data_IF_372926104748
#
_entry.id   IF_372926104748
#
_cell.length_a   1.000
_cell.length_b   1.000
_cell.length_c   1.000
_cell.angle_alpha   90.00
_cell.angle_beta   90.00
_cell.angle_gamma   90.00
#
_symmetry.space_group_name_H-M   'P 1'
#
loop_
_entity.id
_entity.type
_entity.pdbx_description
1 polymer ?
#
# COMPACT_ATOMS: atom_id res chain seq x y z
N UNK A 1 -17.79 3.06 -5.53
CA UNK A 1 -17.20 3.51 -5.03
C UNK A 1 -17.14 2.47 -3.55
N UNK A 2 -18.42 2.59 -2.69
CA UNK A 2 -18.19 1.90 -1.18
C UNK A 2 -17.63 1.01 -1.50
N UNK A 3 -18.50 -0.06 -2.11
CA UNK A 3 -18.63 -1.39 -2.50
C UNK A 3 -17.16 -2.21 -2.66
N UNK A 4 -16.39 -1.01 -3.28
CA UNK A 4 -15.47 -2.12 -4.06
C UNK A 4 -14.67 -1.79 -3.07
N UNK A 5 -14.62 -0.74 -2.13
CA UNK A 5 -13.81 -0.61 -0.71
C UNK A 5 -13.81 -1.48 -0.16
N UNK A 6 -14.98 -1.86 0.37
CA UNK A 6 -15.42 -2.89 1.26
C UNK A 6 -14.97 -4.16 1.13
N UNK A 7 -15.13 -4.28 -0.24
CA UNK A 7 -14.95 -5.94 -0.95
C UNK A 7 -12.98 -6.14 -0.64
N UNK A 8 -12.34 -5.07 -1.37
CA UNK A 8 -10.87 -4.89 -1.00
C UNK A 8 -10.10 -5.08 0.66
N UNK A 9 -11.03 -4.63 1.37
CA UNK A 9 -10.53 -4.46 2.47
C UNK A 9 -11.09 -6.24 3.35
N UNK A 10 -12.54 -6.47 2.86
CA UNK A 10 -12.73 -8.16 3.36
C UNK A 10 -11.98 -8.89 2.94
N UNK A 11 -11.23 -8.53 1.82
CA UNK A 11 -10.01 -9.85 1.07
C UNK A 11 -9.02 -9.59 2.07
N UNK A 12 -9.00 -8.49 2.58
CA UNK A 12 -6.96 -8.47 3.24
C UNK A 12 -7.50 -8.51 4.69
N UNK A 13 -8.19 -8.52 5.16
CA UNK A 13 -8.61 -8.83 6.72
C UNK A 13 -9.08 -10.47 6.67
N UNK A 14 -9.18 -11.06 5.71
CA UNK A 14 -10.09 -12.13 5.44
C UNK A 14 -10.89 -12.13 6.79
N UNK A 15 -11.68 -11.52 6.74
CA UNK A 15 -13.05 -10.98 7.68
C UNK A 15 -14.60 -10.39 7.09
N UNK A 16 -15.70 -10.56 7.33
CA UNK A 16 -16.72 -9.82 6.90
C UNK A 16 -16.67 -8.57 7.17
N UNK A 17 -17.10 -7.30 6.68
CA UNK A 17 -16.19 -6.14 7.05
C UNK A 17 -18.39 -5.37 6.53
N UNK A 18 -18.28 -4.77 8.13
CA UNK A 18 -19.94 -4.06 8.15
C UNK A 18 -19.38 -2.50 7.50
N UNK A 19 -20.62 -2.03 6.60
CA UNK A 19 -20.20 -0.18 6.39
C UNK A 19 -21.22 0.31 7.10
N UNK A 20 -20.55 1.48 7.70
CA UNK A 20 -21.42 2.33 8.02
C UNK A 20 -21.47 3.65 7.64
N UNK A 21 -22.32 4.50 7.61
CA UNK A 21 -22.11 5.81 7.10
C UNK A 21 -22.25 6.67 7.99
N UNK A 22 -21.02 7.79 8.56
CA UNK A 22 -20.88 8.65 9.48
C UNK A 22 -21.48 9.91 8.97
N UNK A 23 -22.53 9.99 8.73
CA UNK A 23 -23.61 10.94 8.62
C UNK A 23 -22.36 12.49 9.24
N UNK A 24 -22.00 13.01 10.34
CA UNK A 24 -21.49 14.09 10.60
C UNK A 24 -20.29 14.31 10.18
N UNK A 25 -19.61 13.24 9.92
CA UNK A 25 -18.21 13.10 9.01
C UNK A 25 -18.19 13.32 7.40
N UNK A 26 -19.62 12.89 7.09
CA UNK A 26 -19.66 12.44 5.35
C UNK A 26 -18.89 11.64 4.76
N UNK A 27 -18.46 10.46 5.98
CA UNK A 27 -17.76 9.86 5.29
C UNK A 27 -17.91 7.86 5.87
N UNK A 28 -17.66 7.06 5.48
CA UNK A 28 -17.79 5.69 5.41
C UNK A 28 -16.68 5.08 6.28
N UNK A 29 -17.38 4.38 7.12
CA UNK A 29 -16.29 3.35 8.22
C UNK A 29 -16.65 2.18 7.52
N UNK A 30 -15.49 1.23 7.84
CA UNK A 30 -15.57 0.12 7.34
C UNK A 30 -14.87 -0.54 8.36
N UNK A 31 -15.56 -1.75 8.89
CA UNK A 31 -15.25 -2.33 10.15
C UNK A 31 -15.28 -4.09 10.10
N UNK A 32 -13.97 -4.61 10.32
CA UNK A 32 -13.93 -5.82 10.27
C UNK A 32 -14.80 -6.58 11.39
N UNK A 33 -15.74 -7.29 11.43
CA UNK A 33 -16.52 -8.07 12.59
C UNK A 33 -16.72 -9.11 12.25
N UNK A 34 -16.06 -10.37 13.10
CA UNK A 34 -16.35 -11.57 13.03
C UNK A 34 -18.10 -11.93 13.07
N UNK A 35 -18.51 -12.65 12.86
CA UNK A 35 -19.72 -13.18 12.44
C UNK A 35 -19.97 -13.48 14.44
N UNK A 36 -19.36 -13.76 14.89
CA UNK A 36 -19.36 -14.27 16.30
C UNK A 36 -19.48 -13.21 17.24
N UNK A 37 -18.90 -11.98 16.90
CA UNK A 37 -18.84 -10.76 17.89
C UNK A 37 -20.10 -10.04 17.18
N UNK A 38 -21.11 -9.34 18.40
CA UNK A 38 -21.75 -8.11 18.40
C UNK A 38 -20.98 -6.85 19.21
N UNK A 39 -20.25 -5.96 18.47
CA UNK A 39 -19.85 -4.72 19.29
C UNK A 39 -21.08 -3.63 19.41
N UNK A 40 -20.92 -3.27 20.28
CA UNK A 40 -22.07 -1.34 20.30
C UNK A 40 -21.22 -0.95 19.05
N UNK A 41 -22.04 -1.27 18.01
CA UNK A 41 -22.02 0.15 16.79
C UNK A 41 -22.77 1.19 16.70
N UNK A 42 -23.44 1.56 18.47
CA UNK A 42 -24.22 2.71 18.41
C UNK A 42 -23.81 4.32 17.66
N UNK A 43 -21.98 4.11 17.75
CA UNK A 43 -21.34 5.50 17.89
C UNK A 43 -20.90 5.72 16.26
N UNK A 44 -20.92 4.70 15.42
CA UNK A 44 -20.71 4.22 14.08
C UNK A 44 -21.10 4.61 13.01
N UNK A 45 -22.54 5.14 13.20
CA UNK A 45 -23.19 5.94 12.25
C UNK A 45 -24.13 5.05 11.72
N UNK A 46 -24.73 5.22 10.70
CA UNK A 46 -26.19 4.34 10.66
C UNK A 46 -25.08 3.38 9.22
N UNK A 47 -25.89 2.08 9.77
CA UNK A 47 -25.11 0.52 9.08
C UNK A 47 -26.09 0.72 7.81
N UNK A 48 -25.51 0.49 6.54
CA UNK A 48 -25.70 0.31 5.50
C UNK A 48 -25.67 -1.37 4.80
N UNK A 49 -24.32 -1.47 4.71
CA UNK A 49 -24.28 -3.22 4.16
C UNK A 49 -23.25 -3.73 4.87
N UNK A 50 -23.31 -5.30 4.71
CA UNK A 50 -22.03 -6.08 5.03
C UNK A 50 -21.71 -6.63 3.38
N UNK A 51 -20.28 -6.79 3.14
CA UNK A 51 -19.46 -7.22 2.47
C UNK A 51 -18.15 -8.82 3.17
N UNK A 52 -19.18 -9.49 2.36
CA UNK A 52 -18.18 -11.09 2.75
C UNK A 52 -17.17 -11.05 1.53
N UNK A 53 -16.07 -11.18 1.27
CA UNK A 53 -15.07 -11.91 0.65
C UNK A 53 -13.58 -12.01 1.41
N UNK A 54 -13.92 -12.35 2.39
CA UNK A 54 -12.87 -13.18 3.36
C UNK A 54 -12.24 -14.85 2.57
N UNK A 55 -12.96 -15.09 1.90
CA UNK A 55 -12.08 -16.37 0.99
C UNK A 55 -11.40 -15.99 0.24
N UNK A 56 -9.85 -16.40 0.58
CA UNK A 56 -8.98 -16.19 -0.66
C UNK A 56 -9.25 -16.22 -1.64
N UNK A 57 -9.32 -15.53 -2.98
CA UNK A 57 -9.29 -15.70 -4.10
C UNK A 57 -8.28 -16.70 -4.24
N UNK A 58 -7.99 -17.68 -4.88
CA UNK A 58 -6.64 -18.42 -5.13
C UNK A 58 -6.70 -17.96 -5.79
N UNK A 59 -5.37 -17.27 -5.82
CA UNK A 59 -4.52 -16.82 -6.59
C UNK A 59 -3.80 -17.28 -7.60
N UNK A 60 -3.94 -17.47 -8.91
CA UNK A 60 -3.49 -18.58 -9.88
C UNK A 60 -1.76 -18.95 -9.23
N UNK A 61 -1.11 -19.93 -9.43
CA UNK A 61 0.18 -20.36 -8.94
C UNK A 61 0.86 -19.82 -10.10
N UNK A 62 0.66 -19.10 -10.85
CA UNK A 62 1.51 -18.29 -12.37
C UNK A 62 1.81 -17.17 -11.88
N UNK A 63 1.24 -16.45 -10.75
CA UNK A 63 1.51 -14.73 -10.53
C UNK A 63 3.03 -14.76 -10.61
N UNK A 64 3.64 -13.69 -11.29
CA UNK A 64 4.99 -13.77 -11.33
C UNK A 64 5.93 -12.76 -10.09
N UNK A 65 4.59 -12.32 -9.54
CA UNK A 65 4.67 -10.77 -8.28
C UNK A 65 4.54 -11.98 -7.06
N UNK A 66 3.95 -13.23 -6.81
CA UNK A 66 4.22 -14.07 -5.62
C UNK A 66 5.72 -14.77 -5.32
N UNK A 67 5.90 -15.11 -4.65
CA UNK A 67 6.84 -15.60 -3.91
C UNK A 67 6.53 -17.10 -3.73
N UNK A 68 8.12 -17.89 -2.95
CA UNK A 68 8.14 -18.98 -2.79
C UNK A 68 6.81 -18.82 -1.17
N UNK A 69 5.81 -19.31 -1.22
CA UNK A 69 4.77 -19.46 0.32
C UNK A 69 3.81 -18.48 0.13
N UNK A 70 3.63 -18.11 -0.96
CA UNK A 70 2.36 -17.43 -1.22
C UNK A 70 2.10 -15.41 -1.20
N UNK A 71 3.39 -15.17 -0.74
CA UNK A 71 3.50 -13.93 -0.05
C UNK A 71 4.20 -12.81 -1.59
N UNK A 72 3.21 -11.79 -1.92
CA UNK A 72 3.88 -10.96 -2.96
C UNK A 72 4.94 -10.35 -2.39
N UNK A 73 5.90 -10.39 -3.64
CA UNK A 73 7.42 -9.85 -3.84
C UNK A 73 7.48 -8.15 -4.48
N UNK A 74 7.98 -7.71 -3.21
CA UNK A 74 7.30 -6.48 -3.35
C UNK A 74 8.42 -5.59 -4.57
N UNK A 75 8.06 -4.31 -5.26
CA UNK A 75 9.51 -3.96 -6.62
C UNK A 75 10.78 -3.62 -5.92
N UNK A 76 11.72 -4.12 -6.83
CA UNK A 76 13.26 -3.37 -6.31
C UNK A 76 12.89 -1.85 -5.71
N UNK A 77 14.17 -1.26 -5.16
CA UNK A 77 14.03 0.28 -5.07
C UNK A 77 14.25 0.81 -6.00
N UNK A 78 13.69 1.73 -6.43
CA UNK A 78 14.46 2.92 -7.39
C UNK A 78 15.48 4.29 -6.33
N UNK A 79 16.14 4.75 -7.24
CA UNK A 79 17.32 5.19 -6.62
C UNK A 79 16.81 6.66 -5.53
N UNK A 80 15.18 7.45 -5.99
CA UNK A 80 14.61 7.75 -5.40
C UNK A 80 14.42 7.22 -3.91
N UNK A 81 13.92 6.35 -4.16
CA UNK A 81 13.04 5.83 -2.75
C UNK A 81 14.29 5.02 -1.88
N UNK A 82 15.45 4.57 -2.15
CA UNK A 82 17.22 4.75 -1.51
C UNK A 82 17.43 5.91 -0.92
N UNK A 83 17.74 7.15 -1.37
CA UNK A 83 18.04 8.43 -1.06
C UNK A 83 16.88 9.08 -0.09
N UNK A 84 15.54 8.96 -0.54
CA UNK A 84 14.45 8.88 0.52
C UNK A 84 14.52 8.25 1.89
N UNK A 85 14.83 7.38 1.98
CA UNK A 85 14.78 6.29 2.67
C UNK A 85 16.25 6.94 4.02
N UNK A 86 17.18 6.59 3.26
CA UNK A 86 18.14 7.46 3.85
C UNK A 86 18.16 9.15 4.59
N UNK A 87 17.80 9.93 3.76
CA UNK A 87 17.38 11.47 4.16
C UNK A 87 15.96 11.25 5.07
N UNK A 88 15.06 10.45 5.38
CA UNK A 88 14.50 10.57 6.10
C UNK A 88 14.32 9.63 7.47
N UNK A 89 14.93 9.23 7.50
CA UNK A 89 15.67 8.58 8.64
C UNK A 89 16.62 10.08 9.37
N UNK A 90 17.46 10.33 8.84
CA UNK A 90 18.17 11.44 8.91
C UNK A 90 17.67 12.76 9.71
N UNK A 91 16.17 13.14 8.82
CA UNK A 91 15.01 14.24 9.31
C UNK A 91 14.22 14.05 10.76
N UNK A 92 13.88 12.56 10.40
CA UNK A 92 13.12 12.41 11.18
C UNK A 92 13.54 12.25 12.92
N UNK A 93 14.96 12.06 12.83
CA UNK A 93 16.27 12.36 14.15
C UNK A 93 16.16 13.96 14.48
N UNK A 94 15.89 14.85 13.97
CA UNK A 94 16.00 15.96 13.98
C UNK A 94 14.56 16.88 14.30
N UNK A 95 13.46 16.37 13.62
CA UNK A 95 11.97 16.95 13.74
C UNK A 95 11.13 16.04 13.76
N UNK A 96 10.45 16.15 15.07
CA UNK A 96 9.41 15.32 15.52
C UNK A 96 8.16 15.10 15.38
N UNK A 97 7.53 14.58 14.73
CA UNK A 97 5.88 15.26 14.36
C UNK A 97 6.02 15.29 12.97
N UNK A 98 7.15 15.79 12.14
CA UNK A 98 7.12 15.81 10.41
C UNK A 98 6.15 14.63 9.73
N UNK A 99 5.16 15.58 8.94
CA UNK A 99 4.21 14.64 8.27
C UNK A 99 4.89 14.07 7.19
N UNK A 100 4.28 12.73 6.86
CA UNK A 100 4.99 12.42 5.01
C UNK A 100 4.84 12.85 4.12
N UNK A 101 3.90 13.77 4.02
CA UNK A 101 3.50 14.53 2.64
C UNK A 101 4.71 15.61 3.02
N UNK A 102 5.40 16.43 4.16
CA UNK A 102 5.92 17.52 4.33
C UNK A 102 7.59 16.99 4.22
N UNK A 103 8.23 15.72 4.44
CA UNK A 103 8.84 15.16 4.48
C UNK A 103 9.21 14.56 2.77
N UNK A 104 8.17 14.55 1.99
CA UNK A 104 8.58 14.00 1.01
C UNK A 104 8.68 15.33 0.01
N UNK A 105 8.07 16.82 0.26
CA UNK A 105 8.54 18.11 -0.41
C UNK A 105 9.61 18.35 0.00
N UNK A 106 10.62 18.28 1.37
CA UNK A 106 11.38 18.63 1.77
C UNK A 106 12.75 17.67 0.99
N UNK A 107 12.31 16.28 1.10
CA UNK A 107 13.27 15.13 0.32
C UNK A 107 13.24 15.69 -1.45
N UNK A 108 12.17 16.24 -1.68
CA UNK A 108 12.24 16.34 -3.26
C UNK A 108 13.22 17.23 -3.04
N UNK A 109 13.02 18.56 -3.11
CA UNK A 109 13.97 19.42 -3.22
C UNK A 109 15.71 19.26 -2.78
N UNK A 110 15.75 18.60 -1.88
CA UNK A 110 17.23 18.57 -1.79
C UNK A 110 17.72 17.35 -2.95
N UNK A 111 17.15 16.83 -3.34
CA UNK A 111 17.26 15.80 -4.69
C UNK A 111 17.87 16.54 -5.69
N UNK A 112 16.59 17.67 -5.81
CA UNK A 112 16.93 18.45 -7.12
C UNK A 112 18.37 19.74 -7.00
N UNK A 113 18.57 19.27 -5.91
CA UNK A 113 19.54 20.43 -5.52
C UNK A 113 20.87 19.57 -5.31
N UNK A 114 20.84 18.01 -5.44
CA UNK A 114 21.85 17.27 -4.62
C UNK A 114 23.20 17.09 -6.04
N UNK A 115 24.33 17.04 -5.36
CA UNK A 115 25.57 17.13 -6.78
C UNK A 115 25.19 15.25 -7.30
N UNK A 116 25.65 15.86 -8.70
CA UNK A 116 25.75 14.91 -9.54
C UNK A 116 26.48 13.40 -9.02
N UNK A 117 27.57 13.47 -8.40
CA UNK A 117 28.16 12.50 -8.21
C UNK A 117 27.00 11.72 -7.10
N UNK A 118 26.49 12.25 -6.23
CA UNK A 118 25.33 11.62 -5.41
C UNK A 118 24.13 11.25 -5.68
N UNK A 119 23.55 11.97 -6.68
CA UNK A 119 22.57 11.09 -7.40
C UNK A 119 23.36 10.26 -8.17
N UNK A 120 24.29 9.76 -8.79
CA UNK A 120 24.97 8.56 -9.47
C UNK A 120 24.94 7.75 -8.06
N UNK A 121 25.77 8.13 -7.23
CA UNK A 121 25.78 6.87 -6.34
C UNK A 121 24.53 6.22 -6.50
N UNK A 122 22.88 6.75 -5.72
CA UNK A 122 22.08 6.37 -5.64
C UNK A 122 21.86 5.44 -6.95
N UNK A 123 21.94 6.02 -8.39
CA UNK A 123 21.66 5.42 -9.55
C UNK A 123 22.12 4.01 -9.54
N UNK A 124 23.18 4.09 -9.19
CA UNK A 124 24.47 2.58 -8.74
C UNK A 124 23.84 2.03 -7.92
N UNK A 125 23.25 2.44 -6.76
CA UNK A 125 22.56 1.63 -5.86
C UNK A 125 21.01 0.91 -6.25
N UNK A 126 20.72 1.70 -6.74
CA UNK A 126 19.39 0.96 -7.73
C UNK A 126 20.06 0.02 -8.47
N UNK A 127 20.66 0.25 -9.36
CA UNK A 127 21.44 -1.15 -10.39
C UNK A 127 21.81 -1.95 -10.00
N UNK A 128 22.35 -2.24 -8.53
CA UNK A 128 22.79 -2.88 -8.01
C UNK A 128 21.52 -3.99 -6.93
N UNK A 129 20.31 -3.06 -6.66
CA UNK A 129 19.02 -3.36 -6.04
C UNK A 129 18.64 -4.19 -7.20
N UNK A 130 18.30 -3.65 -8.31
CA UNK A 130 17.56 -4.45 -9.38
C UNK A 130 18.28 -6.12 -9.31
N UNK A 131 19.35 -5.52 -9.78
CA UNK A 131 20.44 -7.17 -10.05
C UNK A 131 20.05 -8.00 -9.56
N UNK A 132 20.29 -7.54 -7.89
CA UNK A 132 20.18 -8.71 -6.39
C UNK A 132 18.75 -9.23 -6.83
N UNK A 133 17.41 -7.93 -7.39
CA UNK A 133 16.42 -8.46 -6.70
C UNK A 133 15.97 -9.49 -8.08
N UNK A 134 16.15 -9.34 -9.10
CA UNK A 134 16.38 -10.09 -10.53
C UNK A 134 17.01 -11.74 -9.87
N UNK A 135 18.03 -11.88 -9.40
CA UNK A 135 18.65 -12.62 -8.92
C UNK A 135 18.18 -14.17 -7.71
N UNK A 136 17.41 -13.04 -6.70
CA UNK A 136 16.86 -13.44 -5.89
C UNK A 136 15.42 -14.08 -6.42
N UNK A 137 14.75 -13.51 -7.35
CA UNK A 137 13.21 -13.54 -7.90
C UNK A 137 13.30 -14.15 -9.17
N UNK A 138 14.04 -15.12 -9.44
CA UNK A 138 14.34 -15.79 -10.91
C UNK A 138 12.66 -15.64 -11.53
N UNK A 139 12.29 -15.10 -12.76
CA UNK A 139 11.19 -14.93 -13.00
C UNK A 139 10.06 -13.74 -12.48
N UNK A 140 10.36 -13.45 -11.52
CA UNK A 140 9.62 -11.96 -11.46
C UNK A 140 9.64 -10.93 -12.35
N UNK A 141 8.26 -10.00 -12.75
CA UNK A 141 7.73 -9.76 -13.53
C UNK A 141 6.50 -8.37 -12.98
N UNK A 142 6.60 -7.18 -13.17
CA UNK A 142 6.02 -6.36 -12.54
C UNK A 142 4.40 -6.51 -13.41
N UNK A 143 3.91 -6.88 -12.79
CA UNK A 143 2.29 -6.37 -13.56
C UNK A 143 1.17 -5.31 -12.79
N UNK A 144 1.06 -4.16 -13.26
CA UNK A 144 0.32 -3.24 -12.62
C UNK A 144 -1.45 -4.24 -12.43
N UNK A 145 -1.47 -3.65 -11.49
CA UNK A 145 -3.12 -4.27 -11.37
C UNK A 145 -4.14 -3.23 -12.11
N UNK A 146 -4.80 -3.98 -12.94
CA UNK A 146 -5.85 -3.73 -13.73
C UNK A 146 -6.50 -2.85 -12.77
N UNK A 147 -7.13 -1.87 -13.36
CA UNK A 147 -8.24 -0.94 -12.47
C UNK A 147 -9.59 -1.87 -12.83
N UNK A 148 -10.20 -1.92 -12.12
CA UNK A 148 -11.32 -3.05 -12.90
C UNK A 148 -11.90 -1.59 -13.68
N UNK A 149 -12.51 -1.80 -14.96
CA UNK A 149 -12.84 -0.90 -15.70
C UNK A 149 -14.40 -0.51 -14.96
N UNK A 150 -13.82 1.09 -15.12
CA UNK A 150 -15.22 1.70 -14.58
C UNK A 150 -16.46 2.00 -15.49
N UNK A 151 -17.17 0.58 -15.70
CA UNK A 151 -18.36 1.03 -16.11
C UNK A 151 -19.42 2.20 -15.64
N UNK A 152 -18.95 3.77 -16.25
CA UNK A 152 -19.29 4.73 -16.02
C UNK A 152 -20.69 4.85 -16.81
N UNK A 153 -21.72 5.23 -15.63
CA UNK A 153 -22.61 5.29 -16.10
C UNK A 153 -23.54 6.12 -17.33
#
# INVERSE_FOLDING_TARGET
LINHVADKFSRRVQQPVRVFHDKARSKYRLCPIPEDVNPDTSTYGRYCFSRDQSTPVKVSEEDPTVGEGGSRIPRPRNCWLLYRQSKSQEITRRVEGITASELSRVIGRMWDEETPEIQAYWHNMAEKEEFNHKRQYPGYKYIPAKEPDQELP
#
